data_IF_553369336043
#
_entry.id   IF_553369336043
#
_cell.length_a   1.000
_cell.length_b   1.000
_cell.length_c   1.000
_cell.angle_alpha   90.00
_cell.angle_beta   90.00
_cell.angle_gamma   90.00
#
_symmetry.space_group_name_H-M   'P 1'
#
loop_
_entity.id
_entity.type
_entity.pdbx_description
1 polymer ?
#
# COMPACT_ATOMS: atom_id res chain seq x y z
N UNK A 1 -2.82 -18.32 -41.13
CA UNK A 1 -3.19 -17.89 -39.95
C UNK A 1 -3.21 -19.02 -38.29
N UNK A 2 -2.28 -18.73 -37.73
CA UNK A 2 -2.57 -20.16 -36.29
C UNK A 2 -2.99 -19.53 -35.58
N UNK A 3 -4.23 -20.78 -35.57
CA UNK A 3 -5.49 -20.41 -35.14
C UNK A 3 -4.67 -20.65 -33.13
N UNK A 4 -4.89 -19.08 -32.18
CA UNK A 4 -5.25 -19.35 -30.93
C UNK A 4 -5.74 -20.01 -30.22
N UNK A 5 -5.77 -20.83 -29.32
CA UNK A 5 -6.37 -22.16 -29.05
C UNK A 5 -7.33 -20.96 -27.83
N UNK A 6 -8.73 -20.81 -28.34
CA UNK A 6 -10.12 -20.24 -27.50
C UNK A 6 -9.80 -20.69 -26.05
N UNK A 7 -9.41 -21.68 -25.86
CA UNK A 7 -9.27 -21.56 -24.37
C UNK A 7 -7.84 -21.04 -23.86
N UNK A 8 -6.47 -20.77 -24.02
CA UNK A 8 -5.35 -20.21 -23.99
C UNK A 8 -5.93 -18.82 -24.00
N UNK A 9 -7.09 -17.64 -24.51
CA UNK A 9 -7.16 -16.65 -24.63
C UNK A 9 -8.10 -16.54 -23.06
N UNK A 10 -8.82 -17.50 -23.02
CA UNK A 10 -9.86 -17.55 -21.46
C UNK A 10 -8.57 -17.30 -20.76
N UNK A 11 -7.86 -18.42 -20.40
CA UNK A 11 -7.09 -18.60 -19.21
C UNK A 11 -5.75 -17.77 -18.79
N UNK A 12 -5.49 -17.02 -19.82
CA UNK A 12 -5.11 -15.63 -19.93
C UNK A 12 -5.70 -14.34 -19.34
N UNK A 13 -7.00 -14.18 -20.23
CA UNK A 13 -7.68 -13.33 -19.65
C UNK A 13 -8.01 -13.04 -17.72
N UNK A 14 -8.40 -14.31 -17.62
CA UNK A 14 -9.04 -14.95 -16.26
C UNK A 14 -7.94 -14.58 -14.74
N UNK A 15 -6.45 -14.87 -15.61
CA UNK A 15 -5.27 -14.81 -14.54
C UNK A 15 -5.17 -13.32 -14.68
N UNK A 16 -5.20 -12.38 -15.58
CA UNK A 16 -5.16 -11.36 -15.98
C UNK A 16 -6.08 -10.26 -14.59
N UNK A 17 -7.35 -11.00 -14.78
CA UNK A 17 -8.32 -10.55 -13.73
C UNK A 17 -8.38 -10.69 -12.48
N UNK A 18 -7.67 -12.07 -11.97
CA UNK A 18 -7.02 -12.42 -11.02
C UNK A 18 -6.16 -11.35 -10.45
N UNK A 19 -4.88 -11.53 -11.00
CA UNK A 19 -3.57 -10.26 -10.59
C UNK A 19 -4.34 -9.00 -9.70
N UNK A 20 -5.05 -8.42 -11.30
CA UNK A 20 -6.15 -6.84 -11.10
C UNK A 20 -6.53 -6.91 -9.72
N UNK A 21 -7.24 -7.78 -9.18
CA UNK A 21 -8.03 -7.95 -8.09
C UNK A 21 -6.91 -8.40 -6.72
N UNK A 22 -6.32 -9.10 -6.72
CA UNK A 22 -5.31 -8.87 -5.77
C UNK A 22 -4.27 -7.51 -5.82
N UNK A 23 -3.62 -7.20 -7.06
CA UNK A 23 -3.29 -6.04 -6.97
C UNK A 23 -4.57 -5.02 -5.94
N UNK A 24 -5.30 -4.29 -6.73
CA UNK A 24 -6.50 -3.66 -6.09
C UNK A 24 -6.76 -3.96 -4.57
N UNK A 25 -7.09 -5.20 -4.18
CA UNK A 25 -7.26 -5.67 -2.61
C UNK A 25 -5.80 -5.10 -1.42
N UNK A 26 -4.29 -5.05 -2.25
CA UNK A 26 -3.45 -4.78 -1.48
C UNK A 26 -3.32 -3.27 -1.79
N UNK A 27 -3.30 -2.46 -2.35
CA UNK A 27 -3.78 -0.80 -2.56
C UNK A 27 -4.46 -0.31 -1.22
N UNK A 28 -6.27 -0.94 -1.50
CA UNK A 28 -6.97 -0.81 -0.92
C UNK A 28 -6.57 -0.97 0.87
N UNK A 29 -6.42 -2.14 1.11
CA UNK A 29 -6.10 -2.34 2.62
C UNK A 29 -4.26 -1.21 2.95
N UNK A 30 -3.54 -1.18 2.09
CA UNK A 30 -2.81 -0.26 2.66
C UNK A 30 -2.80 1.06 2.75
N UNK A 31 -4.05 1.76 1.94
CA UNK A 31 -3.98 3.16 2.11
C UNK A 31 -5.07 3.30 3.09
N UNK A 32 -5.86 2.38 3.54
CA UNK A 32 -6.64 2.50 4.84
C UNK A 32 -5.92 2.47 5.98
N UNK A 33 -5.43 1.61 6.38
CA UNK A 33 -3.97 1.80 6.95
C UNK A 33 -3.54 2.99 7.17
N UNK A 34 -3.17 3.57 6.06
CA UNK A 34 -2.48 4.79 6.29
C UNK A 34 -3.22 5.83 6.79
N UNK A 35 -4.14 6.13 6.55
CA UNK A 35 -4.99 7.34 7.54
C UNK A 35 -4.99 7.09 8.95
N UNK A 36 -5.35 6.15 9.28
CA UNK A 36 -4.92 5.48 10.79
C UNK A 36 -3.65 6.11 11.46
N UNK A 37 -2.88 5.76 10.18
CA UNK A 37 -1.54 5.94 10.95
C UNK A 37 -1.27 7.66 11.40
N UNK A 38 -1.36 8.06 10.62
CA UNK A 38 -1.63 9.15 10.01
C UNK A 38 -2.16 10.77 10.95
N UNK A 39 -3.07 10.44 11.47
CA UNK A 39 -3.84 10.45 12.63
C UNK A 39 -3.10 10.15 14.02
N UNK A 40 -3.59 9.17 14.15
CA UNK A 40 -2.58 8.88 15.38
C UNK A 40 -1.02 9.44 15.58
N UNK A 41 -0.77 9.58 14.29
CA UNK A 41 0.71 10.08 14.68
C UNK A 41 0.49 12.28 14.68
N UNK A 42 -1.03 12.26 13.98
CA UNK A 42 -0.75 14.04 14.20
C UNK A 42 -1.60 14.41 15.91
N UNK A 43 -2.07 13.19 16.43
CA UNK A 43 -2.49 13.24 17.72
C UNK A 43 -1.33 13.41 18.75
N UNK A 44 -0.58 12.34 18.77
CA UNK A 44 0.82 12.17 19.53
C UNK A 44 1.96 13.47 19.40
N UNK A 45 2.19 13.52 18.24
CA UNK A 45 3.16 14.56 17.77
C UNK A 45 2.61 15.89 16.88
N UNK A 46 1.72 16.68 17.38
CA UNK A 46 0.99 17.60 16.91
C UNK A 46 1.89 18.83 16.88
N UNK A 47 3.28 18.74 16.87
CA UNK A 47 4.31 20.17 15.98
C UNK A 47 4.88 19.46 14.89
N UNK A 48 4.79 18.14 14.63
CA UNK A 48 5.06 17.88 13.17
C UNK A 48 4.91 18.10 12.18
N UNK A 49 4.48 19.24 11.71
CA UNK A 49 4.25 19.51 10.46
C UNK A 49 5.09 19.19 9.35
N UNK A 50 5.78 19.23 9.77
CA UNK A 50 7.08 18.48 8.30
C UNK A 50 7.24 17.23 8.24
N UNK A 51 6.12 16.36 8.52
CA UNK A 51 6.31 15.01 8.64
C UNK A 51 5.58 14.35 7.67
N UNK A 52 5.82 13.55 6.41
CA UNK A 52 5.20 13.06 5.13
C UNK A 52 5.14 11.31 5.62
N UNK A 53 3.57 11.20 5.84
CA UNK A 53 3.90 9.63 6.34
C UNK A 53 2.82 8.58 4.67
N UNK A 54 3.84 8.22 4.61
CA UNK A 54 3.21 6.92 3.36
C UNK A 54 3.68 5.36 4.01
N UNK A 55 2.98 4.90 3.03
CA UNK A 55 2.88 3.19 2.98
C UNK A 55 4.50 2.55 2.58
N UNK A 56 5.23 1.82 3.89
CA UNK A 56 6.54 1.11 3.23
C UNK A 56 6.20 0.28 2.54
N UNK A 57 7.39 -0.01 1.68
CA UNK A 57 7.62 -1.40 0.83
C UNK A 57 7.40 -2.95 2.08
N UNK A 58 7.68 -2.53 2.70
CA UNK A 58 8.27 -3.90 4.14
C UNK A 58 6.32 -4.01 4.67
N UNK A 59 5.83 -5.05 4.30
CA UNK A 59 4.60 -5.22 5.07
C UNK A 59 3.94 -4.98 6.59
N UNK A 60 2.97 -3.94 6.40
CA UNK A 60 3.08 -4.12 7.92
C UNK A 60 3.86 -2.83 8.68
N UNK A 61 4.61 -2.03 7.33
CA UNK A 61 5.40 -0.61 8.43
C UNK A 61 4.64 0.38 7.48
N UNK A 62 4.86 1.80 8.07
CA UNK A 62 4.65 3.17 7.60
C UNK A 62 5.94 3.93 7.49
N UNK A 63 6.48 4.27 6.37
CA UNK A 63 7.27 5.03 6.55
C UNK A 63 7.37 6.91 6.53
N UNK A 64 7.80 7.18 7.93
CA UNK A 64 7.56 8.75 8.45
C UNK A 64 8.72 9.29 8.11
N UNK A 65 8.82 10.42 7.01
CA UNK A 65 9.94 11.19 6.44
C UNK A 65 9.60 12.71 6.59
N UNK A 66 10.70 12.84 7.36
CA UNK A 66 10.59 14.36 7.55
C UNK A 66 12.40 15.27 6.68
N UNK A 67 11.72 16.32 6.87
CA UNK A 67 13.13 17.11 6.38
C UNK A 67 14.90 16.49 6.13
N UNK A 68 14.90 15.78 7.41
CA UNK A 68 16.13 15.24 7.93
C UNK A 68 16.34 13.93 8.09
N UNK A 69 15.21 12.82 8.60
CA UNK A 69 14.99 12.03 9.12
C UNK A 69 14.36 11.09 8.29
N UNK A 70 14.05 9.72 8.12
CA UNK A 70 13.33 8.43 7.68
C UNK A 70 13.15 7.57 8.78
N UNK A 71 12.08 7.18 9.23
CA UNK A 71 11.80 6.69 10.23
C UNK A 71 11.05 5.45 9.82
N UNK A 72 10.37 4.45 10.83
CA UNK A 72 9.87 3.53 10.56
C UNK A 72 8.70 3.18 11.44
N UNK A 73 7.32 3.20 11.33
CA UNK A 73 6.41 2.99 12.21
C UNK A 73 4.98 1.95 11.88
N UNK A 74 4.94 1.06 12.81
CA UNK A 74 3.62 -0.05 12.66
C UNK A 74 2.68 1.14 13.04
N UNK A 75 0.93 0.31 12.43
CA UNK A 75 -0.13 0.65 12.90
C UNK A 75 -0.34 -0.05 14.01
N UNK A 76 0.65 -0.66 15.03
CA UNK A 76 0.61 -0.98 16.16
C UNK A 76 1.24 -0.57 17.21
N UNK A 77 2.20 0.47 16.80
CA UNK A 77 3.48 0.72 17.67
C UNK A 77 2.68 1.79 18.11
N UNK A 78 2.65 1.96 19.86
CA UNK A 78 2.35 2.70 20.75
C UNK A 78 3.51 3.53 21.08
#
# INVERSE_FOLDING_TARGET
MKKININAVKFIAATVLALVVCAGYVIITRNSGLEAVQHRFAENFPKSKDVKIMASPIAGLYEVISSTNLYYTDTDAK
#
